data_IF_112214319740
#
_entry.id   IF_112214319740
#
_cell.length_a   1.000
_cell.length_b   1.000
_cell.length_c   1.000
_cell.angle_alpha   90.00
_cell.angle_beta   90.00
_cell.angle_gamma   90.00
#
_symmetry.space_group_name_H-M   'P 1'
#
loop_
_entity.id
_entity.type
_entity.pdbx_description
1 polymer ?
#
# COMPACT_ATOMS: atom_id res chain seq x y z
N UNK A 1 -10.16 18.45 -1.15
CA UNK A 1 -10.97 17.32 -0.95
C UNK A 1 -10.94 16.21 -0.21
N UNK A 2 -12.07 16.18 0.66
CA UNK A 2 -11.56 14.75 1.55
C UNK A 2 -12.87 13.99 1.39
N UNK A 3 -12.26 12.13 1.34
CA UNK A 3 -13.43 11.69 0.62
C UNK A 3 -13.79 10.64 1.82
N UNK A 4 -14.23 9.84 2.41
CA UNK A 4 -14.61 8.75 3.11
C UNK A 4 -14.90 7.50 2.50
N UNK A 5 -15.05 6.22 2.40
CA UNK A 5 -15.48 4.93 2.21
C UNK A 5 -15.48 4.48 3.41
N UNK A 6 -16.68 3.49 3.61
CA UNK A 6 -16.73 2.51 4.77
C UNK A 6 -15.83 1.43 4.33
N UNK A 7 -15.06 0.55 5.49
CA UNK A 7 -14.74 -0.59 4.94
C UNK A 7 -14.61 -1.61 4.42
N UNK A 8 -16.18 -1.70 4.57
CA UNK A 8 -16.61 -2.42 3.64
C UNK A 8 -16.79 -2.21 2.24
N UNK A 9 -16.35 -0.80 1.87
CA UNK A 9 -16.41 -0.61 0.46
C UNK A 9 -14.96 -1.10 0.15
N UNK A 10 -14.55 -0.47 0.98
CA UNK A 10 -12.42 -0.78 0.68
C UNK A 10 -12.04 -2.28 0.76
N UNK A 11 -13.07 -2.83 1.33
CA UNK A 11 -12.12 -4.36 1.74
C UNK A 11 -13.21 -4.96 0.10
N UNK A 12 -14.52 -4.56 -0.43
CA UNK A 12 -14.82 -5.06 -2.04
C UNK A 12 -13.98 -4.25 -3.25
N UNK A 13 -13.48 -2.94 -3.00
CA UNK A 13 -12.68 -2.76 -3.75
C UNK A 13 -10.73 -3.27 -4.05
N UNK A 14 -10.39 -3.97 -2.60
CA UNK A 14 -9.57 -4.31 -2.57
C UNK A 14 -9.13 -5.90 -3.05
N UNK A 15 -10.29 -6.82 -2.95
CA UNK A 15 -10.62 -7.78 -3.31
C UNK A 15 -10.62 -8.02 -4.76
N UNK A 16 -11.22 -7.03 -5.94
CA UNK A 16 -11.81 -6.57 -6.86
C UNK A 16 -9.79 -6.84 -7.83
N UNK A 17 -10.24 -7.62 -9.02
CA UNK A 17 -9.76 -6.91 -10.24
C UNK A 17 -9.37 -5.76 -10.81
N UNK A 18 -8.40 -5.77 -11.40
CA UNK A 18 -8.16 -4.51 -12.19
C UNK A 18 -9.17 -4.21 -13.29
N UNK A 19 -9.82 -2.98 -13.39
CA UNK A 19 -10.76 -2.81 -14.00
C UNK A 19 -11.95 -3.72 -13.79
N UNK A 20 -12.19 -4.21 -13.05
CA UNK A 20 -13.66 -4.55 -12.56
C UNK A 20 -14.31 -3.01 -11.86
N UNK A 21 -15.73 -3.25 -12.26
CA UNK A 21 -16.74 -1.91 -11.69
C UNK A 21 -17.42 -2.53 -10.61
N UNK A 22 -16.79 -1.83 -9.18
CA UNK A 22 -17.57 -2.29 -7.84
C UNK A 22 -18.89 -1.44 -7.40
N UNK A 23 -19.87 -1.48 -6.92
CA UNK A 23 -21.32 -0.68 -6.64
C UNK A 23 -21.78 0.01 -7.81
N UNK A 24 -21.44 -0.31 -9.24
CA UNK A 24 -21.95 1.26 -10.22
C UNK A 24 -20.75 2.05 -10.34
N UNK A 25 -20.02 2.66 -9.66
CA UNK A 25 -19.32 3.70 -8.91
C UNK A 25 -17.43 3.33 -8.66
N UNK A 26 -16.83 2.24 -8.68
CA UNK A 26 -15.54 2.21 -8.45
C UNK A 26 -14.98 1.45 -9.14
N UNK A 27 -13.49 2.08 -9.64
CA UNK A 27 -12.74 0.86 -11.10
C UNK A 27 -11.82 1.00 -10.22
N UNK A 28 -11.13 -0.69 -9.86
CA UNK A 28 -9.43 -0.51 -9.56
C UNK A 28 -8.90 -0.54 -10.19
N UNK A 29 -7.52 -0.14 -9.80
CA UNK A 29 -6.63 0.36 -11.12
C UNK A 29 -5.61 -0.78 -10.87
N UNK A 30 -4.65 -0.42 -9.27
CA UNK A 30 -3.56 -0.49 -9.53
C UNK A 30 -2.87 -0.64 -7.94
N UNK A 31 -2.72 -2.27 -6.92
CA UNK A 31 -2.31 -2.03 -6.00
C UNK A 31 -0.88 -2.74 -5.81
N UNK A 32 -0.25 -2.62 -4.46
CA UNK A 32 1.33 -2.78 -4.69
C UNK A 32 1.71 -2.85 -2.79
N UNK A 33 2.52 -3.89 -2.20
CA UNK A 33 3.35 -3.81 -1.32
C UNK A 33 4.15 -2.74 -1.58
N UNK A 34 4.63 -2.28 -0.54
CA UNK A 34 6.22 -1.51 -0.27
C UNK A 34 6.22 -1.52 1.16
N UNK A 35 7.64 -1.76 1.32
CA UNK A 35 8.68 -1.45 2.64
C UNK A 35 8.30 0.22 3.19
N UNK A 36 8.23 0.52 3.91
CA UNK A 36 7.93 1.66 4.64
C UNK A 36 8.42 2.17 6.11
N UNK A 37 9.90 2.20 5.21
CA UNK A 37 10.48 2.79 7.09
C UNK A 37 10.65 4.21 7.64
N UNK A 38 10.64 3.93 8.72
CA UNK A 38 10.31 4.88 9.48
C UNK A 38 11.98 4.75 9.69
N UNK A 39 12.34 6.37 10.48
CA UNK A 39 13.50 6.88 10.69
C UNK A 39 13.90 6.27 11.68
N UNK A 40 14.99 6.12 12.15
CA UNK A 40 16.09 5.61 12.95
C UNK A 40 15.22 6.07 14.61
N UNK A 41 14.46 5.52 15.49
CA UNK A 41 14.34 5.47 16.50
C UNK A 41 15.77 5.91 17.52
N UNK A 42 16.34 7.17 17.16
CA UNK A 42 17.39 7.56 18.06
C UNK A 42 16.96 7.29 19.76
N UNK A 43 16.18 7.87 19.74
CA UNK A 43 16.10 8.07 21.31
C UNK A 43 15.82 6.43 22.04
N UNK A 44 16.09 5.37 21.57
CA UNK A 44 15.52 3.92 21.88
C UNK A 44 17.10 3.13 22.54
N UNK A 45 17.90 3.74 21.89
CA UNK A 45 19.50 2.90 22.32
C UNK A 45 19.39 1.16 22.13
N UNK A 46 18.47 1.31 20.97
CA UNK A 46 17.88 -0.13 19.69
C UNK A 46 17.87 0.47 18.47
N UNK A 47 19.20 -0.10 17.85
CA UNK A 47 19.04 0.54 16.43
C UNK A 47 18.04 -0.74 15.66
N UNK A 48 16.45 -0.83 16.22
CA UNK A 48 15.66 -1.59 15.76
C UNK A 48 15.10 -0.83 14.57
N UNK A 49 15.42 -1.09 13.16
CA UNK A 49 15.26 -0.93 11.86
C UNK A 49 13.54 -1.14 11.76
N UNK A 50 12.47 -0.72 12.27
CA UNK A 50 10.93 -1.62 12.07
C UNK A 50 10.14 -1.15 10.42
N UNK A 51 10.96 -1.95 9.88
CA UNK A 51 10.42 -1.68 8.51
C UNK A 51 8.52 -2.47 8.49
N UNK A 52 8.03 -1.21 8.21
CA UNK A 52 6.84 -1.36 8.18
C UNK A 52 6.31 -2.12 6.99
N UNK A 53 5.37 -3.31 6.40
CA UNK A 53 4.79 -3.14 5.42
C UNK A 53 3.51 -2.04 4.78
N UNK A 54 3.63 -1.10 4.17
CA UNK A 54 2.82 -0.77 3.33
C UNK A 54 2.00 -1.12 2.11
N UNK A 55 0.58 -1.30 2.19
CA UNK A 55 -0.06 -1.74 1.20
C UNK A 55 -0.93 -0.23 0.57
N UNK A 56 -0.78 -0.14 -0.76
CA UNK A 56 -1.17 0.92 -0.84
C UNK A 56 -2.01 0.50 -2.35
N UNK A 57 -3.53 0.78 -2.77
CA UNK A 57 -4.23 0.49 -3.77
C UNK A 57 -4.86 1.98 -4.27
N UNK A 58 -4.98 1.65 -5.55
CA UNK A 58 -5.50 3.10 -6.67
C UNK A 58 -7.12 2.57 -7.02
N UNK A 59 -7.94 3.17 -7.20
CA UNK A 59 -9.26 3.21 -7.84
C UNK A 59 -9.83 4.45 -8.48
N UNK A 60 -10.40 4.82 -9.50
CA UNK A 60 -11.46 5.44 -9.96
C UNK A 60 -12.49 5.03 -9.74
N UNK A 61 -13.63 6.62 -9.13
CA UNK A 61 -14.56 7.12 -8.71
C UNK A 61 -15.21 7.67 -10.11
N UNK A 62 -16.73 6.93 -10.59
CA UNK A 62 -16.92 7.05 -11.44
C UNK A 62 -18.06 8.71 -11.21
N UNK A 63 -18.20 8.83 -10.15
CA UNK A 63 -18.97 9.68 -9.71
C UNK A 63 -18.65 11.11 -10.02
N UNK A 64 -17.47 10.99 -9.19
CA UNK A 64 -16.82 12.38 -9.19
C UNK A 64 -15.17 12.22 -10.62
N UNK A 65 -15.28 11.44 -10.94
CA UNK A 65 -14.29 11.07 -12.26
C UNK A 65 -12.75 11.41 -11.70
N UNK A 66 -12.39 11.31 -10.26
CA UNK A 66 -11.31 11.39 -10.10
C UNK A 66 -10.68 9.70 -9.16
N UNK A 67 -9.11 10.06 -9.38
CA UNK A 67 -8.35 8.95 -8.91
C UNK A 67 -8.48 8.82 -7.26
N UNK A 68 -8.11 8.09 -6.41
CA UNK A 68 -7.93 7.92 -5.40
C UNK A 68 -6.98 6.57 -4.65
N UNK A 69 -6.41 6.88 -3.91
CA UNK A 69 -5.40 5.77 -3.45
C UNK A 69 -5.91 5.78 -1.71
N UNK A 70 -6.02 4.30 -1.40
CA UNK A 70 -6.05 4.33 0.01
C UNK A 70 -4.66 3.35 0.25
N UNK A 71 -3.85 3.83 0.91
CA UNK A 71 -2.61 3.44 1.96
C UNK A 71 -2.99 2.92 3.13
N UNK A 72 -2.41 1.52 3.68
CA UNK A 72 -2.27 1.44 4.88
C UNK A 72 -0.60 0.64 5.30
N UNK A 73 -0.31 0.77 6.52
CA UNK A 73 0.72 0.74 7.11
C UNK A 73 0.17 -1.28 7.50
N UNK A 74 0.97 -2.42 7.60
CA UNK A 74 0.14 -3.37 8.03
C UNK A 74 0.83 -3.78 9.53
N UNK A 75 -0.50 -4.14 10.14
CA UNK A 75 0.09 -4.50 11.95
C UNK A 75 0.78 -6.00 11.50
N UNK A 76 1.88 -5.80 12.39
CA UNK A 76 2.15 -7.34 12.31
C UNK A 76 1.49 -7.92 13.55
N UNK A 77 1.33 -9.64 13.66
CA UNK A 77 0.35 -10.46 13.74
C UNK A 77 1.49 -10.94 15.02
N UNK A 78 1.22 -11.52 16.48
CA UNK A 78 2.19 -12.25 17.24
C UNK A 78 1.65 -13.64 17.04
N UNK A 79 2.66 -14.53 16.62
CA UNK A 79 2.14 -16.05 16.63
C UNK A 79 2.79 -16.76 17.92
N UNK A 80 2.19 -16.98 18.78
CA UNK A 80 2.86 -17.65 19.98
C UNK A 80 3.74 -18.98 19.26
N UNK A 81 5.08 -19.37 19.54
CA UNK A 81 6.14 -20.31 19.07
C UNK A 81 6.47 -20.36 17.73
N UNK A 82 6.34 -19.15 17.20
CA UNK A 82 7.57 -19.02 16.05
C UNK A 82 7.77 -17.62 15.59
N UNK A 83 9.35 -17.89 16.79
CA UNK A 83 10.20 -16.94 16.96
C UNK A 83 11.04 -16.08 15.43
N UNK A 84 10.96 -16.69 14.32
CA UNK A 84 11.78 -16.26 13.16
C UNK A 84 10.66 -15.55 12.00
N UNK A 85 9.41 -15.82 12.61
CA UNK A 85 8.65 -15.51 11.04
C UNK A 85 7.61 -14.36 11.40
N UNK A 86 8.19 -13.17 10.55
CA UNK A 86 6.68 -11.96 10.51
C UNK A 86 5.81 -12.52 9.86
N UNK A 87 4.51 -12.43 10.43
CA UNK A 87 3.11 -12.57 9.92
C UNK A 87 2.80 -11.40 10.20
N UNK A 88 1.99 -10.35 8.85
CA UNK A 88 1.17 -9.81 9.39
C UNK A 88 -0.63 -10.11 9.17
N UNK A 89 -1.15 -9.09 10.09
CA UNK A 89 -2.65 -9.62 9.90
C UNK A 89 -3.05 -9.20 8.33
N UNK A 90 -4.86 -9.82 8.07
CA UNK A 90 -4.96 -9.03 6.86
C UNK A 90 -5.00 -7.60 6.27
N UNK A 91 -5.52 -7.40 5.59
CA UNK A 91 -5.93 -5.49 5.33
C UNK A 91 -7.19 -5.51 5.81
N UNK A 92 -8.11 -5.71 6.28
CA UNK A 92 -9.52 -5.22 6.46
C UNK A 92 -10.06 -6.46 7.47
N UNK A 93 -9.19 -6.95 8.56
CA UNK A 93 -9.84 -7.47 10.12
C UNK A 93 -10.20 -6.70 10.99
N UNK A 94 -11.15 -7.09 11.77
CA UNK A 94 -11.98 -6.45 12.51
C UNK A 94 -11.06 -5.41 13.68
N UNK A 95 -9.73 -5.64 13.87
CA UNK A 95 -9.24 -5.74 15.45
C UNK A 95 -7.71 -4.19 14.86
N UNK A 96 -8.66 -3.48 14.24
CA UNK A 96 -7.02 -2.45 13.95
C UNK A 96 -7.00 -1.26 14.92
N UNK A 97 -5.90 -1.54 15.10
CA UNK A 97 -5.18 0.29 15.74
C UNK A 97 -5.07 1.07 14.83
N UNK A 98 -4.81 0.99 13.81
CA UNK A 98 -4.54 1.99 12.99
C UNK A 98 -5.65 2.42 11.94
N UNK A 99 -5.77 3.34 11.47
CA UNK A 99 -6.81 3.24 10.40
C UNK A 99 -5.95 3.73 8.99
N UNK A 100 -6.57 2.98 7.85
CA UNK A 100 -6.07 3.55 6.80
C UNK A 100 -6.56 4.65 6.30
N UNK A 101 -5.58 5.64 5.17
CA UNK A 101 -5.91 6.86 4.54
C UNK A 101 -6.30 7.14 3.24
N UNK A 102 -6.68 7.94 3.03
CA UNK A 102 -7.93 8.09 1.80
C UNK A 102 -6.99 9.26 1.14
N UNK A 103 -6.51 9.39 -0.32
CA UNK A 103 -5.88 10.64 -0.52
C UNK A 103 -6.53 10.71 -1.79
N UNK A 104 -6.43 11.80 -3.03
CA UNK A 104 -6.68 11.62 -4.03
C UNK A 104 -5.38 11.70 -5.03
N UNK A 105 -5.39 11.54 -6.35
CA UNK A 105 -3.90 11.21 -6.64
C UNK A 105 -4.47 11.75 -8.14
N UNK A 106 -3.61 12.73 -8.85
CA UNK A 106 -3.34 12.63 -10.27
C UNK A 106 -2.40 11.62 -10.92
N UNK A 107 -3.74 10.46 -11.65
CA UNK A 107 -3.42 9.86 -12.69
C UNK A 107 -2.21 10.26 -13.76
N UNK A 108 -1.03 10.21 -13.65
CA UNK A 108 -0.15 10.89 -15.04
C UNK A 108 -0.21 9.84 -16.15
N UNK A 109 -1.18 8.76 -16.07
CA UNK A 109 -0.69 8.06 -17.55
C UNK A 109 -0.08 7.32 -16.77
N UNK A 110 0.22 5.73 -17.73
CA UNK A 110 1.39 4.55 -17.41
C UNK A 110 3.10 5.88 -17.72
N UNK A 111 3.72 5.98 -16.78
CA UNK A 111 4.78 6.30 -16.74
C UNK A 111 5.60 5.01 -17.29
N UNK A 112 6.41 5.04 -18.35
CA UNK A 112 7.28 4.18 -19.38
C UNK A 112 8.32 4.45 -17.84
N UNK A 113 8.46 3.76 -16.66
CA UNK A 113 9.80 3.70 -16.37
C UNK A 113 10.56 2.77 -17.06
N UNK A 114 11.01 3.23 -18.00
CA UNK A 114 12.69 3.31 -18.52
C UNK A 114 13.32 2.74 -17.06
N UNK A 115 13.57 1.61 -16.26
CA UNK A 115 14.74 0.93 -15.82
C UNK A 115 16.17 1.26 -16.64
N UNK A 116 17.13 2.42 -16.87
CA UNK A 116 18.15 2.97 -17.59
C UNK A 116 18.91 2.12 -17.01
N UNK A 117 19.17 0.52 -17.33
CA UNK A 117 19.99 0.04 -16.53
C UNK A 117 21.64 0.58 -17.25
N UNK A 118 22.27 0.97 -16.41
CA UNK A 118 23.40 1.98 -16.26
C UNK A 118 24.68 0.59 -16.38
N UNK A 119 24.72 -0.34 -16.99
CA UNK A 119 25.86 -1.06 -17.60
C UNK A 119 27.15 -0.38 -17.01
N UNK A 120 27.67 -0.64 -16.01
CA UNK A 120 29.15 0.27 -15.56
C UNK A 120 29.80 -1.14 -16.01
N UNK A 121 29.98 -1.18 -17.42
CA UNK A 121 31.33 -1.95 -18.14
C UNK A 121 32.65 -1.59 -17.07
N UNK A 122 33.22 -2.31 -16.51
CA UNK A 122 34.90 -1.96 -16.08
C UNK A 122 34.90 -2.56 -16.84
N UNK A 123 36.12 -2.10 -17.58
CA UNK A 123 36.76 -2.37 -18.52
C UNK A 123 38.57 -2.75 -17.48
N UNK A 124 38.50 -4.26 -17.36
CA UNK A 124 39.92 -4.70 -16.87
C UNK A 124 40.80 -4.62 -17.94
N UNK A 125 41.90 -3.47 -18.68
CA UNK A 125 42.90 -3.73 -19.33
C UNK A 125 43.95 -3.71 -18.50
#
# INVERSE_FOLDING_TARGET
MRKSLTVDVLNRIYRASPGEVIDGKYVRMFGHYEASGNDLNEDAGVDEYTIGILYSFSFKDLTDDFFWRYSRVLDRASEPGTSTDVVYKPLFSRDYETPGYLAPVTWAGPTTRTSTVVENVENYN
#
